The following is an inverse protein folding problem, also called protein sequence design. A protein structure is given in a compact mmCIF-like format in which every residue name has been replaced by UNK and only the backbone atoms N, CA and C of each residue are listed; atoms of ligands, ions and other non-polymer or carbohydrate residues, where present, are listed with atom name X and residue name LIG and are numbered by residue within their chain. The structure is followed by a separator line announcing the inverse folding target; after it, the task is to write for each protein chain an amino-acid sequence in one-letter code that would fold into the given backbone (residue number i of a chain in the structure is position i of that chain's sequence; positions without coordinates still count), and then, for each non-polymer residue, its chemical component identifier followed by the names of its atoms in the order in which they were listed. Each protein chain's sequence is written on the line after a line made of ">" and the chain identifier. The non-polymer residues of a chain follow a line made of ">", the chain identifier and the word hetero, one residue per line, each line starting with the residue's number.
data_IF_143268276948
#
_entry.id   IF_143268276948
#
_cell.length_a   1.000
_cell.length_b   1.000
_cell.length_c   1.000
_cell.angle_alpha   90.00
_cell.angle_beta   90.00
_cell.angle_gamma   90.00
#
_symmetry.space_group_name_H-M   'P 1'
#
loop_
_entity.id
_entity.type
_entity.pdbx_description
1 polymer ?
#
# COMPACT_ATOMS: atom_id res chain seq x y z
N UNK A 1 -9.35 -20.58 -20.14
CA UNK A 1 -9.58 -19.45 -20.91
C UNK A 1 -9.57 -18.21 -19.44
N UNK A 2 -8.68 -17.34 -19.42
CA UNK A 2 -8.60 -16.48 -17.58
C UNK A 2 -8.55 -15.14 -18.34
N UNK A 3 -9.48 -13.67 -16.82
CA UNK A 3 -9.10 -12.46 -17.42
C UNK A 3 -7.88 -12.40 -16.28
N UNK A 4 -7.14 -11.66 -17.04
CA UNK A 4 -5.80 -10.97 -16.74
C UNK A 4 -5.64 -9.24 -16.69
N UNK A 5 -5.41 -8.86 -15.74
CA UNK A 5 -5.01 -7.16 -15.52
C UNK A 5 -3.89 -7.02 -16.33
N UNK A 6 -4.11 -6.26 -17.27
CA UNK A 6 -3.56 -5.31 -18.11
C UNK A 6 -2.62 -3.90 -17.55
N UNK A 7 -2.00 -3.42 -17.39
CA UNK A 7 -1.52 -1.74 -17.16
C UNK A 7 -0.66 -1.36 -18.18
N UNK A 8 -1.54 -0.38 -18.54
CA UNK A 8 -1.27 0.56 -19.30
C UNK A 8 -0.26 1.74 -18.80
N UNK A 9 0.45 1.57 -19.89
CA UNK A 9 1.51 2.96 -19.71
C UNK A 9 0.87 4.37 -18.58
N UNK A 10 -0.40 4.79 -19.14
CA UNK A 10 -1.15 6.09 -18.34
C UNK A 10 -1.32 5.44 -17.22
N UNK A 11 -0.95 4.49 -16.57
CA UNK A 11 -1.72 4.24 -15.24
C UNK A 11 -3.25 3.10 -15.07
N UNK A 12 -3.39 3.06 -16.41
CA UNK A 12 -4.77 3.01 -16.67
C UNK A 12 -5.04 1.04 -16.56
N UNK A 13 -6.05 0.60 -15.32
CA UNK A 13 -6.11 -1.18 -15.24
C UNK A 13 -6.54 -1.12 -16.34
N UNK A 14 -7.09 -2.60 -17.63
CA UNK A 14 -7.70 -2.88 -18.08
C UNK A 14 -7.54 -4.38 -18.48
N UNK A 15 -8.94 -4.76 -18.12
CA UNK A 15 -9.29 -6.61 -18.28
C UNK A 15 -8.92 -6.81 -19.67
N UNK A 16 -8.12 -7.74 -19.84
CA UNK A 16 -8.14 -8.14 -21.34
C UNK A 16 -7.88 -10.19 -20.73
N UNK A 17 -8.87 -11.05 -22.00
CA UNK A 17 -8.49 -11.91 -21.63
C UNK A 17 -7.26 -12.72 -22.37
N UNK A 18 -7.10 -13.98 -21.68
CA UNK A 18 -5.67 -14.89 -21.89
C UNK A 18 -5.92 -16.41 -22.10
N UNK A 19 -5.07 -16.87 -23.18
CA UNK A 19 -5.49 -18.51 -23.27
C UNK A 19 -3.81 -19.00 -22.90
N UNK A 20 -3.17 -19.47 -22.19
CA UNK A 20 -2.11 -19.99 -22.30
C UNK A 20 -1.92 -20.61 -22.99
N UNK A 21 -2.90 -22.11 -23.33
CA UNK A 21 -2.45 -23.28 -24.24
C UNK A 21 -2.47 -23.01 -25.52
N UNK A 22 -3.60 -21.75 -26.35
CA UNK A 22 -3.32 -21.64 -27.20
C UNK A 22 -1.83 -20.95 -28.06
N UNK A 23 -0.89 -21.09 -26.91
CA UNK A 23 0.10 -20.34 -27.52
C UNK A 23 -0.08 -18.79 -27.60
N UNK A 24 -0.70 -17.96 -26.90
CA UNK A 24 -1.14 -16.39 -26.70
C UNK A 24 -0.16 -16.03 -26.12
N UNK A 25 0.99 -15.47 -26.73
CA UNK A 25 1.97 -14.57 -25.95
C UNK A 25 1.39 -13.39 -25.16
N UNK A 26 1.88 -13.64 -24.07
CA UNK A 26 1.40 -12.28 -23.12
C UNK A 26 1.83 -10.76 -23.76
N UNK A 27 3.18 -10.93 -24.36
CA UNK A 27 3.79 -9.60 -24.53
C UNK A 27 2.73 -8.98 -25.79
N UNK A 28 2.56 -9.74 -26.46
CA UNK A 28 1.32 -9.34 -27.37
C UNK A 28 -0.01 -8.93 -26.97
N UNK A 29 -0.41 -8.95 -26.05
CA UNK A 29 -1.10 -8.90 -25.41
C UNK A 29 -1.18 -7.38 -24.70
N UNK A 30 -0.36 -6.79 -24.28
CA UNK A 30 0.73 -5.85 -23.92
C UNK A 30 1.18 -5.01 -24.97
N UNK A 31 0.56 -5.16 -26.25
CA UNK A 31 0.86 -4.35 -27.62
C UNK A 31 2.38 -4.80 -27.93
N UNK A 32 3.18 -5.20 -27.70
CA UNK A 32 4.78 -5.41 -28.03
C UNK A 32 4.56 -6.12 -29.13
N UNK A 33 5.39 -6.13 -30.10
CA UNK A 33 5.99 -6.95 -31.38
C UNK A 33 6.78 -7.59 -31.05
N UNK A 34 7.82 -7.84 -29.69
CA UNK A 34 8.75 -8.97 -29.58
C UNK A 34 8.73 -9.11 -28.05
N UNK A 35 8.94 -10.54 -27.98
CA UNK A 35 9.47 -10.65 -26.31
C UNK A 35 10.04 -10.48 -25.97
N UNK A 36 11.28 -9.24 -26.50
CA UNK A 36 12.09 -8.93 -25.99
C UNK A 36 12.26 -8.30 -25.04
N UNK A 37 13.12 -8.18 -23.95
CA UNK A 37 12.77 -7.80 -22.14
C UNK A 37 11.33 -7.81 -21.46
N UNK A 38 10.24 -8.08 -22.17
CA UNK A 38 9.11 -8.69 -21.35
C UNK A 38 9.48 -10.20 -20.48
N UNK A 39 9.47 -9.53 -19.30
CA UNK A 39 10.09 -11.16 -18.45
C UNK A 39 8.71 -11.00 -17.36
N UNK A 40 8.97 -11.92 -16.33
CA UNK A 40 8.32 -12.49 -15.06
C UNK A 40 9.16 -11.40 -14.33
N UNK A 41 8.77 -10.38 -13.67
CA UNK A 41 9.35 -9.72 -13.03
C UNK A 41 9.01 -10.11 -11.26
N UNK A 42 8.24 -9.72 -11.42
CA UNK A 42 7.71 -10.11 -9.53
C UNK A 42 6.53 -10.79 -9.19
N UNK A 43 6.66 -11.65 -8.03
CA UNK A 43 5.40 -12.44 -7.97
C UNK A 43 4.84 -12.08 -6.23
N UNK A 44 3.54 -11.63 -5.99
CA UNK A 44 3.01 -11.78 -4.74
C UNK A 44 2.41 -13.14 -4.30
N UNK A 45 2.72 -13.02 -2.89
CA UNK A 45 1.32 -14.23 -2.36
C UNK A 45 0.38 -13.91 -1.44
N UNK A 46 -0.52 -14.33 -2.08
CA UNK A 46 -1.99 -13.75 -1.17
C UNK A 46 -1.70 -14.92 -0.06
N UNK A 47 -2.39 -14.25 0.71
CA UNK A 47 -2.78 -15.11 2.50
C UNK A 47 -3.75 -16.21 1.84
N UNK A 48 -3.82 -17.95 2.17
CA UNK A 48 -4.81 -18.79 1.62
C UNK A 48 -6.25 -18.60 2.40
N UNK A 49 -7.62 -18.78 1.21
CA UNK A 49 -8.81 -18.51 1.39
C UNK A 49 -9.04 -17.35 1.61
N UNK A 50 -8.54 -16.18 1.27
CA UNK A 50 -9.09 -14.80 1.69
C UNK A 50 -9.21 -14.09 -0.63
N UNK A 51 -8.68 -14.90 -1.19
CA UNK A 51 -8.33 -14.36 -2.37
C UNK A 51 -8.47 -15.57 -3.44
N UNK A 52 -9.18 -15.95 -4.87
CA UNK A 52 -9.41 -17.02 -5.95
C UNK A 52 -8.08 -17.27 -6.16
N UNK A 53 -7.00 -16.40 -6.00
CA UNK A 53 -5.53 -16.80 -6.39
C UNK A 53 -4.78 -16.88 -5.02
N UNK A 54 -3.48 -17.80 -5.45
CA UNK A 54 -2.52 -17.97 -4.25
C UNK A 54 -1.53 -17.18 -4.38
N UNK A 55 -1.29 -16.68 -5.72
CA UNK A 55 -0.02 -15.62 -6.29
C UNK A 55 -0.76 -15.02 -7.12
N UNK A 56 0.16 -13.50 -7.32
CA UNK A 56 0.14 -12.87 -8.51
C UNK A 56 1.24 -12.30 -9.48
N UNK A 57 1.50 -12.43 -10.13
CA UNK A 57 2.52 -12.47 -11.11
C UNK A 57 2.56 -10.90 -12.06
N UNK A 58 3.49 -10.33 -11.89
CA UNK A 58 3.84 -9.10 -12.37
C UNK A 58 4.76 -9.74 -13.93
N UNK A 59 3.96 -9.34 -15.13
CA UNK A 59 5.45 -9.31 -16.66
C UNK A 59 5.10 -8.03 -17.22
N UNK A 60 6.68 -7.51 -17.37
CA UNK A 60 6.66 -6.10 -17.51
C UNK A 60 8.27 -5.90 -18.01
N UNK A 61 8.11 -4.94 -19.29
CA UNK A 61 9.66 -4.69 -19.90
C UNK A 61 10.42 -3.59 -19.29
N UNK A 62 11.93 -3.94 -18.92
CA UNK A 62 12.38 -2.83 -17.92
C UNK A 62 13.18 -2.04 -18.99
N UNK A 63 12.88 -2.10 -20.52
CA UNK A 63 13.86 -1.08 -21.47
C UNK A 63 12.89 -0.78 -22.38
N UNK A 64 13.01 0.16 -22.24
CA UNK A 64 12.13 1.17 -23.20
C UNK A 64 12.67 2.81 -24.00
N UNK A 65 11.67 3.12 -24.84
CA UNK A 65 11.76 4.63 -25.54
C UNK A 65 11.33 5.55 -23.96
N UNK A 66 12.06 6.60 -24.48
CA UNK A 66 11.79 8.04 -23.43
C UNK A 66 9.92 8.46 -23.95
N UNK A 67 9.39 8.34 -22.69
CA UNK A 67 7.36 8.41 -22.88
C UNK A 67 7.26 7.75 -22.94
N UNK A 68 7.47 6.19 -22.62
CA UNK A 68 6.74 4.88 -22.69
C UNK A 68 7.00 4.53 -21.07
N UNK A 69 7.59 5.32 -20.26
CA UNK A 69 7.60 4.78 -18.71
C UNK A 69 6.41 4.74 -18.44
N UNK A 70 5.81 3.61 -17.83
CA UNK A 70 4.90 2.90 -17.00
C UNK A 70 4.57 3.68 -15.82
N UNK A 71 3.67 4.34 -15.97
CA UNK A 71 3.17 5.37 -14.32
C UNK A 71 2.62 5.33 -13.27
N UNK A 72 1.95 3.87 -13.51
CA UNK A 72 1.54 2.94 -12.38
C UNK A 72 2.29 2.99 -11.49
N UNK A 73 1.83 3.15 -9.96
CA UNK A 73 2.69 2.70 -8.91
C UNK A 73 2.63 1.32 -8.43
N UNK A 74 3.59 0.45 -8.34
CA UNK A 74 3.74 -0.98 -8.14
C UNK A 74 3.67 -0.88 -6.68
N UNK A 75 3.13 -2.40 -6.19
CA UNK A 75 3.43 -2.05 -4.68
C UNK A 75 4.78 -2.63 -4.60
N UNK A 76 5.32 -2.54 -3.19
CA UNK A 76 7.00 -3.54 -2.68
C UNK A 76 6.73 -4.97 -3.01
N UNK A 77 8.34 -5.21 -3.41
CA UNK A 77 9.59 -4.42 -3.49
C UNK A 77 10.09 -3.78 -5.00
N UNK A 78 8.36 -3.69 -6.18
CA UNK A 78 9.02 -3.55 -7.23
C UNK A 78 8.51 -1.73 -7.15
N UNK A 79 7.97 -1.11 -6.57
CA UNK A 79 7.75 0.29 -6.78
C UNK A 79 9.04 1.11 -6.92
N UNK A 80 10.04 0.70 -7.06
CA UNK A 80 11.74 1.79 -7.45
C UNK A 80 11.68 1.61 -8.66
N UNK A 81 10.76 0.32 -9.29
CA UNK A 81 11.41 0.09 -10.50
C UNK A 81 10.84 0.85 -11.74
N UNK A 82 11.15 1.13 -12.49
CA UNK A 82 10.88 2.09 -13.74
C UNK A 82 10.55 0.82 -15.24
N UNK A 83 8.96 0.10 -15.05
CA UNK A 83 8.64 -0.13 -16.17
C UNK A 83 8.39 0.86 -17.29
N UNK A 84 8.55 -0.29 -18.29
CA UNK A 84 7.54 0.57 -20.18
C UNK A 84 6.82 -0.06 -20.11
N UNK A 85 6.09 0.41 -21.00
CA UNK A 85 4.58 -0.03 -22.29
C UNK A 85 3.89 -0.46 -20.79
N UNK A 86 3.03 -1.22 -21.36
CA UNK A 86 1.92 -1.74 -21.22
C UNK A 86 2.58 -2.98 -20.16
N UNK A 87 2.42 -3.34 -18.70
CA UNK A 87 2.64 -4.62 -18.23
C UNK A 87 1.50 -5.63 -17.82
N UNK A 88 1.96 -6.87 -17.74
CA UNK A 88 0.93 -7.53 -17.48
C UNK A 88 0.80 -8.61 -16.11
N UNK A 89 -0.57 -8.38 -14.97
CA UNK A 89 -0.73 -9.35 -14.39
C UNK A 89 -1.08 -10.62 -14.40
N UNK A 90 -1.06 -11.66 -13.52
CA UNK A 90 -0.97 -13.19 -13.63
C UNK A 90 -1.89 -13.68 -12.58
N UNK A 91 -2.70 -13.98 -12.05
CA UNK A 91 -3.19 -14.56 -10.96
C UNK A 91 -3.00 -16.52 -11.39
N UNK A 92 -2.66 -16.62 -10.34
CA UNK A 92 -2.65 -18.06 -10.29
C UNK A 92 -3.11 -19.41 -8.76
N UNK A 93 -3.63 -20.01 -9.13
CA UNK A 93 -4.09 -20.38 -7.90
C UNK A 93 -3.00 -21.59 -6.75
N UNK A 94 -3.49 -22.56 -6.26
CA UNK A 94 -2.24 -23.11 -5.17
C UNK A 94 -1.93 -24.29 -6.08
N UNK A 95 -2.27 -24.31 -7.20
CA UNK A 95 -2.21 -25.66 -7.68
C UNK A 95 -1.27 -25.51 -9.28
N UNK A 96 -0.95 -23.81 -9.51
CA UNK A 96 -0.47 -23.16 -10.24
C UNK A 96 -0.91 -23.10 -11.45
N UNK A 97 -2.52 -23.43 -11.37
CA UNK A 97 -2.96 -22.89 -12.68
C UNK A 97 -3.68 -21.53 -12.54
N UNK A 98 -3.74 -21.35 -14.21
CA UNK A 98 -4.22 -19.31 -13.99
C UNK A 98 -5.41 -19.61 -13.95
N UNK A 99 -5.79 -18.48 -13.06
CA UNK A 99 -7.06 -18.25 -12.74
C UNK A 99 -7.99 -16.75 -13.20
N UNK A 100 -9.12 -16.20 -13.00
CA UNK A 100 -9.66 -14.88 -13.28
C UNK A 100 -9.36 -13.79 -12.49
N UNK A 101 -8.25 -12.84 -13.05
CA UNK A 101 -7.63 -11.69 -11.74
C UNK A 101 -8.83 -10.25 -12.24
N UNK A 102 -9.79 -9.73 -11.54
CA UNK A 102 -10.87 -8.96 -11.63
C UNK A 102 -9.86 -7.51 -11.26
N UNK A 103 -10.17 -6.15 -12.09
CA UNK A 103 -9.39 -4.87 -11.37
C UNK A 103 -9.65 -4.75 -9.78
N UNK A 104 -10.88 -4.75 -9.31
CA UNK A 104 -11.49 -4.62 -7.67
C UNK A 104 -10.76 -5.52 -6.92
N UNK A 105 -10.23 -6.83 -7.55
CA UNK A 105 -10.16 -7.57 -6.74
C UNK A 105 -8.22 -7.47 -6.71
N UNK A 106 -7.68 -7.34 -7.70
CA UNK A 106 -6.27 -6.11 -7.39
C UNK A 106 -6.25 -5.59 -6.85
N UNK A 107 -6.89 -4.32 -6.58
CA UNK A 107 -6.87 -3.19 -5.92
C UNK A 107 -6.93 -3.75 -4.77
N UNK A 108 -7.90 -4.23 -4.28
CA UNK A 108 -7.94 -5.17 -2.72
C UNK A 108 -6.29 -5.66 -2.12
N UNK A 109 -6.17 -6.40 -3.05
CA UNK A 109 -5.10 -6.96 -2.69
C UNK A 109 -3.37 -6.28 -3.11
N UNK A 110 -3.84 -5.07 -3.44
CA UNK A 110 -2.66 -4.13 -3.96
C UNK A 110 -2.94 -3.21 -2.68
N UNK A 111 -3.54 -3.01 -1.87
CA UNK A 111 -3.72 -2.05 -0.46
C UNK A 111 -3.24 -2.96 0.57
N UNK A 112 -3.70 -4.34 0.77
CA UNK A 112 -2.39 -5.43 1.27
C UNK A 112 -1.48 -5.52 1.01
N UNK A 113 -0.70 -5.16 0.22
CA UNK A 113 0.90 -4.99 -0.74
C UNK A 113 1.52 -3.86 0.00
N UNK A 114 0.72 -2.55 0.57
CA UNK A 114 1.19 -1.73 0.95
C UNK A 114 0.94 -1.68 2.44
N UNK A 115 0.13 -2.61 3.16
CA UNK A 115 0.16 -2.87 4.98
C UNK A 115 -0.89 -2.75 5.11
N UNK A 116 -2.16 -3.14 4.49
CA UNK A 116 -3.09 -2.73 4.16
C UNK A 116 -4.04 -1.29 5.17
N UNK A 117 -5.31 -1.64 4.95
CA UNK A 117 -5.84 -0.87 6.01
C UNK A 117 -6.78 -2.18 6.97
N UNK A 118 -6.05 -2.49 7.97
CA UNK A 118 -6.82 -3.34 9.20
C UNK A 118 -8.16 -2.50 9.12
N UNK A 119 -8.79 -3.47 9.44
CA UNK A 119 -10.51 -2.40 9.63
C UNK A 119 -10.18 -2.33 11.40
N UNK A 120 -10.46 -1.33 11.74
CA UNK A 120 -10.07 -0.80 13.52
C UNK A 120 -11.22 -1.64 14.29
N UNK A 121 -12.51 -2.32 13.59
CA UNK A 121 -13.40 -3.35 14.52
C UNK A 121 -12.59 -4.34 14.13
N UNK A 122 -11.97 -5.21 13.65
CA UNK A 122 -11.93 -6.06 13.74
C UNK A 122 -10.42 -6.41 14.48
N UNK A 123 -9.73 -5.28 14.45
CA UNK A 123 -8.37 -5.18 15.83
C UNK A 123 -8.80 -4.91 17.01
N UNK A 124 -9.84 -4.03 17.74
CA UNK A 124 -10.81 -3.19 18.30
C UNK A 124 -10.56 -4.84 19.70
N UNK A 125 -10.62 -5.79 19.56
CA UNK A 125 -10.34 -6.90 20.63
C UNK A 125 -9.63 -7.08 21.08
N UNK A 126 -8.09 -7.45 19.77
CA UNK A 126 -6.75 -7.38 19.95
C UNK A 126 -6.34 -6.58 20.75
N UNK A 127 -6.62 -5.12 20.73
CA UNK A 127 -6.37 -4.05 20.57
C UNK A 127 -6.32 -3.80 22.20
N UNK A 128 -7.51 -4.06 22.65
CA UNK A 128 -8.51 -4.15 24.45
C UNK A 128 -7.99 -5.59 24.80
N UNK A 129 -6.93 -6.17 24.94
CA UNK A 129 -5.73 -7.43 25.28
C UNK A 129 -4.64 -7.22 25.39
N UNK A 130 -4.37 -6.47 24.84
CA UNK A 130 -2.40 -5.94 24.67
C UNK A 130 -2.26 -5.49 26.02
N UNK A 131 -1.14 -6.24 26.45
CA UNK A 131 -0.70 -5.54 27.56
C UNK A 131 -0.02 -4.22 27.90
N UNK A 132 -0.80 -3.56 28.77
CA UNK A 132 -0.18 -2.37 28.71
C UNK A 132 1.49 -2.60 29.26
N UNK A 133 2.21 -1.75 28.29
CA UNK A 133 4.24 -1.93 28.54
C UNK A 133 4.29 -0.92 30.20
N UNK A 134 3.73 -0.19 29.99
CA UNK A 134 3.50 0.71 31.48
C UNK A 134 3.10 0.00 32.84
N UNK A 135 1.98 -0.99 32.70
CA UNK A 135 1.65 -1.66 33.90
C UNK A 135 2.29 -2.14 34.48
N UNK A 136 3.32 -2.81 34.15
CA UNK A 136 4.52 -3.35 34.43
C UNK A 136 5.75 -2.29 35.51
N UNK A 137 5.54 -1.17 35.04
CA UNK A 137 6.21 -0.31 35.42
C UNK A 137 5.82 0.73 36.82
N UNK A 138 6.80 0.21 38.16
CA UNK A 138 6.68 1.35 39.50
C UNK A 138 6.09 2.27 39.13
N UNK A 139 5.13 2.86 40.12
CA UNK A 139 4.63 4.19 39.84
C UNK A 139 5.68 5.32 40.18
N UNK A 140 6.51 4.78 41.13
CA UNK A 140 7.99 5.75 41.05
C UNK A 140 8.81 6.11 39.90
N UNK A 141 8.54 5.29 38.68
CA UNK A 141 8.97 5.80 37.49
C UNK A 141 7.98 6.61 36.50
N UNK A 142 6.82 6.90 37.25
CA UNK A 142 6.09 7.24 35.96
C UNK A 142 5.82 8.68 36.94
N UNK A 143 5.41 9.34 35.81
CA UNK A 143 4.66 10.87 36.19
C UNK A 143 3.15 10.69 36.97
N UNK A 144 2.76 11.77 37.34
CA UNK A 144 1.60 12.20 38.00
C UNK A 144 0.55 11.83 36.49
N UNK A 145 0.63 11.99 35.60
CA UNK A 145 0.62 11.03 34.38
C UNK A 145 0.16 10.53 34.05
N UNK A 146 0.83 9.58 34.41
CA UNK A 146 1.12 7.77 33.73
C UNK A 146 2.01 7.41 33.06
N UNK A 147 2.67 8.72 32.00
CA UNK A 147 3.81 8.56 31.54
C UNK A 147 5.13 8.07 32.24
N UNK A 148 6.35 7.45 31.81
CA UNK A 148 6.92 7.17 32.31
C UNK A 148 8.19 8.17 32.21
N UNK A 149 8.83 8.36 33.09
CA UNK A 149 9.68 9.51 33.55
C UNK A 149 11.46 9.21 33.14
N UNK A 150 11.09 9.35 31.48
CA UNK A 150 12.84 8.86 30.53
C UNK A 150 12.99 10.28 30.17
N UNK A 151 14.03 10.45 29.33
CA UNK A 151 14.65 11.75 29.16
C UNK A 151 13.86 12.74 28.25
N UNK A 152 12.40 11.58 27.60
CA UNK A 152 11.66 12.43 27.15
C UNK A 152 10.77 13.45 27.90
N UNK A 153 10.54 13.23 29.29
CA UNK A 153 9.57 14.74 29.85
C UNK A 153 10.63 15.70 30.50
N UNK A 154 10.16 16.57 30.29
CA UNK A 154 10.89 17.58 31.41
C UNK A 154 9.72 17.95 32.65
N UNK A 155 10.90 17.82 33.52
CA UNK A 155 10.37 18.17 35.30
C UNK A 155 10.08 19.80 35.07
N UNK A 156 8.31 19.89 35.33
CA UNK A 156 8.25 21.31 35.65
C UNK A 156 8.83 22.02 36.76
N UNK A 157 9.05 21.02 37.46
CA UNK A 157 9.68 21.29 39.00
C UNK A 157 11.37 21.55 38.53
N UNK A 158 11.98 21.61 37.60
CA UNK A 158 13.55 21.85 37.79
C UNK A 158 13.45 23.32 36.95
N UNK A 159 12.89 24.24 37.32
CA UNK A 159 13.70 26.03 37.32
C UNK A 159 14.80 26.26 38.26
N UNK A 160 16.01 25.54 37.08
CA UNK A 160 17.56 25.91 37.23
C UNK A 160 17.44 26.79 36.54
N UNK A 161 17.42 28.02 36.34
CA UNK A 161 17.68 28.58 35.63
C UNK A 161 19.09 28.66 34.50
N UNK A 162 18.58 27.95 33.52
CA UNK A 162 19.46 27.73 32.39
C UNK A 162 18.86 28.40 31.03
N UNK A 163 19.46 29.58 30.94
CA UNK A 163 18.77 30.11 29.26
C UNK A 163 18.91 29.51 28.00
N UNK A 164 18.03 29.32 27.73
CA UNK A 164 17.61 28.74 26.31
C UNK A 164 16.98 29.75 25.47
N UNK A 165 17.34 29.97 24.42
CA UNK A 165 17.18 31.14 23.59
C UNK A 165 16.17 30.33 22.54
N UNK A 166 15.32 29.99 22.66
CA UNK A 166 13.69 29.45 21.62
C UNK A 166 13.03 30.34 21.59
N UNK A 167 13.19 31.31 20.53
CA UNK A 167 12.17 32.19 20.34
C UNK A 167 10.65 30.91 19.93
N UNK A 168 9.73 30.59 20.43
CA UNK A 168 8.66 30.19 20.23
C UNK A 168 7.83 31.46 19.41
N UNK A 169 7.98 31.03 18.01
CA UNK A 169 6.73 32.31 17.39
C UNK A 169 5.46 31.64 17.68
N UNK A 170 4.54 32.10 18.48
CA UNK A 170 3.54 31.81 18.21
C UNK A 170 2.18 32.58 17.38
N UNK A 171 2.61 31.43 16.00
CA UNK A 171 1.90 32.05 15.12
C UNK A 171 0.52 30.84 15.30
N UNK A 172 -0.74 31.18 16.05
CA UNK A 172 -1.42 30.75 16.41
C UNK A 172 -2.59 31.37 15.02
N UNK A 173 -2.45 29.94 13.73
CA UNK A 173 -3.34 30.36 12.46
C UNK A 173 -4.79 30.19 12.97
N UNK A 174 -5.35 31.30 13.24
CA UNK A 174 -6.64 31.01 13.36
C UNK A 174 -7.54 30.62 12.17
N UNK A 175 -8.04 29.08 12.55
CA UNK A 175 -8.90 28.37 11.76
C UNK A 175 -10.34 28.99 11.66
N UNK A 176 -10.53 30.04 10.76
CA UNK A 176 -12.13 30.12 10.40
C UNK A 176 -12.71 29.13 9.74
N UNK A 177 -13.50 29.18 10.24
CA UNK A 177 -14.71 28.15 10.58
C UNK A 177 -15.98 28.21 9.38
N UNK A 178 -15.97 27.85 8.18
CA UNK A 178 -16.75 28.22 7.34
C UNK A 178 -17.58 26.87 7.55
N UNK A 179 -18.88 27.71 7.47
CA UNK A 179 -20.60 27.34 7.77
C UNK A 179 -20.77 26.49 6.42
N UNK A 180 -20.92 24.84 6.66
CA UNK A 180 -21.34 24.58 5.72
C UNK A 180 -22.99 24.22 5.46
N UNK A 181 -23.58 25.16 4.65
CA UNK A 181 -24.95 24.91 4.32
C UNK A 181 -25.36 23.85 3.78
N UNK A 182 -26.02 22.60 4.11
CA UNK A 182 -26.12 21.81 3.47
C UNK A 182 -27.86 21.95 2.75
N UNK A 183 -27.27 22.26 1.57
CA UNK A 183 -28.87 22.64 0.90
C UNK A 183 -29.50 21.07 0.09
N UNK A 184 -30.29 20.84 1.21
CA UNK A 184 -31.32 19.46 1.33
C UNK A 184 -32.40 20.35 -0.12
N UNK A 185 -31.66 19.09 -1.33
CA UNK A 185 -32.45 19.68 -2.42
C UNK A 185 -33.66 17.97 -2.66
N UNK A 186 -34.59 18.40 -2.71
CA UNK A 186 -35.95 17.42 -2.71
C UNK A 186 -36.19 16.76 -3.53
#
# INVERSE_FOLDING_TARGET
>A
MVNIVLIEKTGELKLCKYVSEKGDELYKKCKFKKSDGFEERQRWYSKKDKYPFSSVTLFARDNGKANTENKYELPPPVDNILYFGTCALLAKDEDGLHVDLDVETWNIFYEELYGGFENLADTAKEDEEEEDELESIPAEMKTKSGYLKDDFIVDDNHLEDGESDGEYSDDMSELEYEDYSYSDDE
#
